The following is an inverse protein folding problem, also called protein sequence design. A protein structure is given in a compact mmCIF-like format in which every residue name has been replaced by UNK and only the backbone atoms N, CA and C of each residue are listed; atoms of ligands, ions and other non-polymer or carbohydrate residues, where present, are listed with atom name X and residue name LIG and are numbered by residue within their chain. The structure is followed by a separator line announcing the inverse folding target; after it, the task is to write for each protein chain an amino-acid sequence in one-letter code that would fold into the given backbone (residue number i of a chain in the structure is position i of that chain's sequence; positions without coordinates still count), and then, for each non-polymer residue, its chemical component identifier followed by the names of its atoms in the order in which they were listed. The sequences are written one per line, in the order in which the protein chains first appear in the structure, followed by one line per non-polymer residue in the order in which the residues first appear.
data_IF_855389365129
#
_entry.id   IF_855389365129
#
_cell.length_a   1.000
_cell.length_b   1.000
_cell.length_c   1.000
_cell.angle_alpha   90.00
_cell.angle_beta   90.00
_cell.angle_gamma   90.00
#
_symmetry.space_group_name_H-M   'P 1'
#
loop_
_entity.id
_entity.type
_entity.pdbx_description
1 polymer ?
#
# COMPACT_ATOMS: atom_id res chain seq x y z
N UNK A 1 10.76 31.10 -19.72
CA UNK A 1 11.29 30.59 -18.47
C UNK A 1 10.62 29.59 -17.94
N UNK A 2 10.69 28.40 -18.07
CA UNK A 2 10.16 27.38 -17.39
C UNK A 2 10.99 27.39 -15.69
N UNK A 3 10.08 27.93 -15.01
CA UNK A 3 10.88 27.56 -13.45
C UNK A 3 10.97 26.22 -13.20
N UNK A 4 11.68 25.66 -12.79
CA UNK A 4 12.13 23.79 -12.16
C UNK A 4 11.17 24.22 -10.75
N UNK A 5 10.03 22.76 -10.94
CA UNK A 5 9.35 22.67 -9.93
C UNK A 5 10.69 23.11 -8.80
N UNK A 6 9.82 23.89 -7.59
CA UNK A 6 10.43 23.87 -6.25
C UNK A 6 10.94 22.48 -6.06
N UNK A 7 12.36 22.37 -5.62
CA UNK A 7 12.91 21.08 -4.56
C UNK A 7 12.44 21.07 -3.82
N UNK A 8 12.06 20.09 -3.41
CA UNK A 8 11.22 19.68 -2.25
C UNK A 8 12.20 19.30 -1.05
N UNK A 9 11.79 20.12 -0.07
CA UNK A 9 12.67 20.52 1.04
C UNK A 9 12.67 19.05 2.21
N UNK A 10 11.73 17.97 1.80
CA UNK A 10 12.58 17.03 2.29
C UNK A 10 12.35 15.86 1.41
N UNK A 11 12.73 14.35 1.47
CA UNK A 11 13.15 13.58 0.85
C UNK A 11 11.84 13.25 -0.45
N UNK A 12 11.73 12.61 -0.77
CA UNK A 12 11.09 11.99 -1.47
C UNK A 12 9.68 11.46 -0.71
N UNK A 13 8.41 11.88 -0.97
CA UNK A 13 7.48 10.84 0.35
C UNK A 13 6.92 9.75 -0.57
N UNK A 14 7.48 9.11 0.69
CA UNK A 14 6.82 7.31 0.14
C UNK A 14 5.48 7.17 0.69
N UNK A 15 4.78 6.47 0.42
CA UNK A 15 3.15 6.77 0.78
C UNK A 15 2.90 4.50 0.19
N UNK A 16 1.76 4.21 0.72
CA UNK A 16 1.36 3.39 1.03
C UNK A 16 -0.42 3.15 0.42
N UNK A 17 -1.18 4.33 0.44
CA UNK A 17 -2.26 4.26 0.10
C UNK A 17 -2.91 3.67 -0.66
N UNK A 18 -2.66 3.59 -1.95
CA UNK A 18 -3.02 2.40 -2.99
C UNK A 18 -3.10 1.14 -2.23
N UNK A 19 -1.63 0.72 -1.56
CA UNK A 19 -1.55 -0.88 -1.25
C UNK A 19 -2.80 -0.70 -0.45
N UNK A 20 -2.59 -0.08 0.28
CA UNK A 20 -3.96 -0.06 1.75
C UNK A 20 -5.47 -0.16 0.69
N UNK A 21 -5.65 0.74 -0.22
CA UNK A 21 -7.28 0.56 -0.84
C UNK A 21 -6.87 -1.01 -1.38
N UNK A 22 -6.12 -1.28 -2.12
CA UNK A 22 -6.49 -2.59 -2.48
C UNK A 22 -6.66 -3.70 -1.59
N UNK A 23 -6.70 -3.44 -0.43
CA UNK A 23 -6.88 -4.48 0.74
C UNK A 23 -8.47 -3.92 1.21
N UNK A 24 -9.09 -3.11 0.35
CA UNK A 24 -10.63 -2.54 1.19
C UNK A 24 -11.58 -2.97 -0.37
N UNK A 25 -12.54 -3.14 0.19
CA UNK A 25 -13.67 -3.80 -1.34
C UNK A 25 -14.10 -2.25 -1.46
N UNK A 26 -14.13 -1.35 -0.50
CA UNK A 26 -14.80 -0.23 -0.75
C UNK A 26 -14.13 0.94 -1.95
N UNK A 27 -13.07 0.37 -2.03
CA UNK A 27 -11.71 0.87 -2.63
C UNK A 27 -11.14 0.65 -4.22
N UNK A 28 -11.71 -0.97 -4.15
CA UNK A 28 -10.96 -2.10 -5.02
C UNK A 28 -11.47 -1.27 -6.54
N UNK A 29 -12.81 -1.28 -6.63
CA UNK A 29 -13.40 -0.32 -8.06
C UNK A 29 -13.67 0.73 -7.64
N UNK A 30 -13.36 2.20 -8.72
CA UNK A 30 -12.74 3.54 -8.34
C UNK A 30 -11.82 4.06 -7.15
N UNK A 31 -11.20 3.60 -6.57
CA UNK A 31 -10.69 3.98 -5.48
C UNK A 31 -10.35 5.26 -5.22
N UNK A 32 -9.26 5.84 -6.64
CA UNK A 32 -9.02 7.54 -6.15
C UNK A 32 -10.33 8.43 -6.00
N UNK A 33 -11.48 8.33 -7.22
CA UNK A 33 -12.10 8.94 -6.92
C UNK A 33 -13.12 8.83 -5.61
N UNK A 34 -13.75 7.45 -5.28
CA UNK A 34 -13.65 7.34 -4.12
C UNK A 34 -13.17 7.70 -2.90
N UNK A 35 -11.86 7.33 -3.17
CA UNK A 35 -11.40 7.89 -1.67
C UNK A 35 -11.13 9.57 -1.67
N UNK A 36 -11.50 10.26 -2.62
CA UNK A 36 -11.01 11.65 -2.51
C UNK A 36 -12.72 12.43 -1.99
N UNK A 37 -13.95 11.72 -2.35
CA UNK A 37 -14.83 11.84 -1.78
C UNK A 37 -15.74 11.58 0.00
N UNK A 38 -15.17 10.46 0.34
CA UNK A 38 -14.79 10.16 1.63
C UNK A 38 -13.99 10.77 2.17
N UNK A 39 -12.83 11.20 2.04
CA UNK A 39 -11.73 12.07 2.82
C UNK A 39 -12.18 13.71 2.25
N UNK A 40 -12.87 14.09 1.32
CA UNK A 40 -13.07 15.36 1.46
C UNK A 40 -12.31 16.09 0.58
N UNK A 41 -11.49 15.50 -0.36
CA UNK A 41 -10.07 16.24 -0.97
C UNK A 41 -10.89 16.54 -2.81
N UNK A 42 -9.81 16.68 -3.18
CA UNK A 42 -9.75 16.89 -4.73
C UNK A 42 -9.33 15.43 -5.52
N UNK A 43 -10.23 14.84 -5.99
CA UNK A 43 -9.74 13.66 -6.89
C UNK A 43 -7.32 13.95 -7.43
N UNK A 44 -8.50 15.10 -7.48
CA UNK A 44 -6.37 15.35 -8.57
C UNK A 44 -5.16 15.20 -7.37
N UNK A 45 -6.14 15.54 -5.85
CA UNK A 45 -4.62 15.40 -4.68
C UNK A 45 -4.41 14.35 -4.11
N UNK A 46 -5.82 13.20 -4.17
CA UNK A 46 -5.19 11.81 -4.06
C UNK A 46 -4.79 11.34 -5.08
N UNK A 47 -4.93 11.29 -6.25
CA UNK A 47 -4.28 10.78 -7.90
C UNK A 47 -2.55 11.55 -6.92
N UNK A 48 -2.15 12.35 -7.07
CA UNK A 48 -0.72 12.98 -6.88
C UNK A 48 -0.31 12.69 -5.11
N UNK A 49 -0.98 12.21 -4.07
CA UNK A 49 -0.65 11.77 -3.14
C UNK A 49 -0.08 10.35 -3.49
N UNK A 50 -1.24 9.13 -4.15
CA UNK A 50 -0.77 7.94 -4.00
C UNK A 50 0.65 7.62 -5.59
N UNK A 51 0.87 8.22 -6.18
CA UNK A 51 1.63 8.27 -7.25
C UNK A 51 3.36 9.06 -6.80
N UNK A 52 3.24 9.54 -5.32
CA UNK A 52 4.71 10.47 -4.98
C UNK A 52 4.46 11.87 -5.64
N UNK A 53 4.03 12.06 -6.25
CA UNK A 53 3.80 13.54 -6.84
C UNK A 53 3.67 15.07 -6.33
N UNK A 54 3.79 14.84 -4.77
CA UNK A 54 3.55 15.80 -3.86
C UNK A 54 4.32 15.77 -2.87
N UNK A 55 4.00 16.64 -2.13
CA UNK A 55 4.36 16.40 -0.58
C UNK A 55 2.78 17.10 0.03
N UNK A 56 2.40 15.82 0.82
CA UNK A 56 1.01 16.02 1.45
C UNK A 56 1.15 17.15 2.62
N UNK A 57 0.18 17.94 2.65
CA UNK A 57 0.05 18.51 4.20
C UNK A 57 -0.40 17.62 5.05
N UNK A 58 -0.47 17.92 6.26
CA UNK A 58 -0.40 17.22 7.47
C UNK A 58 -2.16 16.99 7.10
N UNK A 59 -2.64 18.01 6.84
CA UNK A 59 -4.77 18.00 6.70
C UNK A 59 -5.13 17.33 5.87
N UNK A 60 -4.20 16.52 4.91
CA UNK A 60 -3.70 15.87 4.02
C UNK A 60 -4.57 14.57 4.01
N UNK A 61 -2.96 14.43 4.79
CA UNK A 61 -2.87 12.81 5.46
C UNK A 61 -3.92 12.27 6.57
N UNK A 62 -4.41 13.65 7.47
CA UNK A 62 -5.71 13.27 8.07
C UNK A 62 -6.48 12.96 8.08
N UNK A 63 -7.52 13.27 6.62
CA UNK A 63 -8.30 13.34 5.95
C UNK A 63 -8.14 12.25 5.42
N UNK A 64 -7.23 11.98 4.82
CA UNK A 64 -7.41 10.14 3.77
C UNK A 64 -7.20 8.95 4.81
N UNK A 65 -6.26 9.35 5.84
CA UNK A 65 -6.39 8.44 7.31
C UNK A 65 -7.76 8.13 7.81
N UNK A 66 -8.24 9.08 8.05
CA UNK A 66 -9.53 9.11 8.54
C UNK A 66 -10.99 8.30 7.78
N UNK A 67 -10.91 8.68 6.21
CA UNK A 67 -11.50 7.89 5.23
C UNK A 67 -11.11 6.26 5.22
N UNK A 68 -10.24 6.11 5.28
CA UNK A 68 -9.57 4.32 5.54
C UNK A 68 -10.06 4.21 6.82
N UNK A 69 -9.86 4.76 7.52
CA UNK A 69 -10.32 3.96 9.13
C UNK A 69 -11.70 3.71 9.20
N UNK A 70 -12.55 4.50 8.67
CA UNK A 70 -14.10 4.67 8.31
C UNK A 70 -14.08 3.04 7.95
N UNK A 71 -13.95 2.75 6.96
CA UNK A 71 -14.04 1.79 5.91
C UNK A 71 -13.47 0.36 6.59
N UNK A 72 -11.99 0.43 7.32
CA UNK A 72 -11.40 -0.19 7.92
C UNK A 72 -12.13 -0.67 9.14
N UNK A 73 -12.74 -0.20 9.88
CA UNK A 73 -13.04 -0.53 11.12
C UNK A 73 -12.55 -0.27 12.81
N UNK A 74 -11.02 0.43 12.27
CA UNK A 74 -9.82 0.43 13.38
C UNK A 74 -9.06 1.90 13.10
N UNK A 75 -8.15 2.10 14.44
CA UNK A 75 -7.71 3.26 14.08
C UNK A 75 -6.09 3.12 13.33
N UNK A 76 -5.73 4.00 12.07
CA UNK A 76 -4.09 3.89 12.06
C UNK A 76 -3.86 4.91 12.33
N UNK A 77 -2.22 4.47 12.51
CA UNK A 77 -1.29 5.74 12.36
C UNK A 77 -1.05 6.53 11.29
N UNK A 78 -1.09 7.29 10.86
CA UNK A 78 -0.65 8.66 10.01
C UNK A 78 0.72 7.95 9.32
N UNK A 79 1.75 8.18 10.22
CA UNK A 79 3.20 7.56 10.10
C UNK A 79 3.17 5.80 9.02
N UNK A 80 2.44 5.29 9.50
CA UNK A 80 1.90 4.05 8.49
C UNK A 80 1.14 4.17 7.35
N UNK A 81 1.03 6.10 7.13
CA UNK A 81 0.74 5.46 5.32
C UNK A 81 1.28 6.29 4.71
N UNK A 82 1.88 7.46 5.31
CA UNK A 82 3.06 8.10 4.66
C UNK A 82 4.74 8.63 5.29
N UNK A 83 5.62 8.14 5.24
CA UNK A 83 7.00 8.37 5.06
C UNK A 83 7.58 8.95 4.78
N UNK A 84 8.60 9.96 5.63
CA UNK A 84 9.25 11.08 4.68
C UNK A 84 10.84 10.81 4.66
N UNK A 85 10.91 9.39 5.31
CA UNK A 85 12.78 8.85 5.17
C UNK A 85 12.68 7.46 4.68
N UNK A 86 11.75 7.04 4.42
CA UNK A 86 11.92 5.17 3.42
C UNK A 86 11.40 4.02 5.04
N UNK A 87 10.85 4.79 5.95
CA UNK A 87 10.85 3.83 6.34
C UNK A 87 8.84 4.13 7.25
N UNK A 88 7.50 3.12 7.05
CA UNK A 88 6.72 2.82 7.53
C UNK A 88 7.05 2.29 9.49
N UNK A 89 5.91 2.48 10.90
CA UNK A 89 5.71 1.65 11.66
C UNK A 89 5.78 0.32 11.66
N UNK A 90 4.50 0.03 10.61
CA UNK A 90 4.11 -1.47 10.62
C UNK A 90 5.04 -1.99 9.22
N UNK A 91 5.75 -3.05 9.23
CA UNK A 91 6.21 -3.85 7.74
C UNK A 91 5.83 -3.70 7.00
N UNK A 92 4.16 -4.56 7.10
CA UNK A 92 3.60 -4.60 5.63
C UNK A 92 2.53 -4.28 5.59
N UNK A 93 2.13 -4.16 4.46
CA UNK A 93 0.94 -3.35 4.55
C UNK A 93 -0.72 -4.52 4.61
N UNK A 94 -0.44 -5.92 5.04
CA UNK A 94 -1.46 -6.71 5.17
C UNK A 94 -1.77 -6.40 6.51
N UNK A 95 -0.42 -6.32 7.61
CA UNK A 95 -0.82 -6.02 9.21
C UNK A 95 -1.23 -4.70 9.05
N UNK A 96 -1.33 -3.44 8.48
CA UNK A 96 -1.84 -2.52 8.57
C UNK A 96 -2.91 -2.93 8.29
N UNK A 97 -3.73 -3.79 7.09
CA UNK A 97 -5.32 -3.81 6.82
C UNK A 97 -5.40 -5.03 7.24
N UNK A 98 -5.41 -5.40 8.37
CA UNK A 98 -5.85 -6.70 9.37
C UNK A 98 -5.69 -7.66 8.45
N UNK A 99 -5.78 -8.28 7.34
CA UNK A 99 -5.63 -9.12 6.47
C UNK A 99 -4.79 -9.79 6.97
N UNK A 100 -5.05 -11.02 6.53
CA UNK A 100 -3.98 -12.92 6.77
C UNK A 100 -2.79 -12.27 5.74
N UNK A 101 -2.57 -11.93 4.84
CA UNK A 101 -1.93 -11.85 3.78
C UNK A 101 -2.23 -11.85 2.91
N UNK A 102 -2.23 -10.87 1.53
CA UNK A 102 -2.48 -10.77 0.35
C UNK A 102 -1.18 -11.51 -0.72
N UNK A 103 -2.01 -11.58 -1.91
CA UNK A 103 -0.87 -12.07 -2.97
C UNK A 103 -0.86 -10.88 -3.74
N UNK A 104 0.62 -10.24 -3.51
CA UNK A 104 1.72 -8.93 -4.67
C UNK A 104 0.71 -8.75 -5.89
N UNK A 105 0.46 -7.59 -6.04
CA UNK A 105 0.54 -7.59 -7.45
C UNK A 105 1.00 -7.91 -8.57
N UNK A 106 2.38 -7.82 -8.78
CA UNK A 106 3.40 -8.76 -8.89
C UNK A 106 3.53 -10.46 -9.62
N UNK A 107 2.32 -11.51 -8.80
CA UNK A 107 2.43 -12.23 -8.56
C UNK A 107 1.37 -12.65 -9.73
N UNK A 108 0.54 -11.99 -10.10
CA UNK A 108 0.14 -12.43 -11.68
C UNK A 108 0.93 -11.65 -12.86
N UNK A 109 0.91 -12.36 -14.36
CA UNK A 109 1.39 -11.82 -15.36
C UNK A 109 -0.10 -10.92 -16.01
N UNK A 110 0.91 -10.75 -17.61
CA UNK A 110 0.13 -9.66 -18.14
C UNK A 110 -1.21 -10.26 -18.58
N UNK A 111 -1.85 -12.08 -18.67
CA UNK A 111 -2.81 -12.20 -18.61
C UNK A 111 -3.70 -12.60 -17.56
N UNK A 112 -2.95 -12.09 -16.18
CA UNK A 112 -4.04 -12.49 -14.89
C UNK A 112 -3.88 -13.87 -14.63
N UNK A 113 -2.73 -14.49 -15.17
CA UNK A 113 -2.18 -15.77 -14.13
C UNK A 113 -1.33 -16.12 -13.51
N UNK A 114 -1.12 -16.73 -12.66
CA UNK A 114 -0.45 -17.00 -11.41
C UNK A 114 1.04 -17.63 -11.77
N UNK A 115 1.60 -16.51 -11.87
CA UNK A 115 3.46 -16.46 -12.29
C UNK A 115 3.83 -17.78 -11.89
N UNK A 116 4.47 -18.89 -12.60
CA UNK A 116 5.13 -20.23 -11.76
C UNK A 116 5.26 -20.19 -10.98
N UNK A 117 6.72 -18.99 -10.26
CA UNK A 117 7.22 -18.51 -9.06
C UNK A 117 6.08 -18.30 -7.58
N UNK A 118 4.78 -18.15 -8.24
CA UNK A 118 3.83 -17.65 -6.90
C UNK A 118 3.04 -19.30 -7.17
N UNK A 119 3.39 -20.31 -7.65
CA UNK A 119 1.98 -21.33 -7.95
C UNK A 119 2.20 -22.44 -6.51
N UNK A 120 0.93 -22.16 -6.07
CA UNK A 120 0.56 -23.39 -5.08
C UNK A 120 1.15 -22.50 -3.47
N UNK A 121 1.31 -21.09 -3.92
CA UNK A 121 1.26 -20.17 -2.79
C UNK A 121 -0.41 -19.72 -2.14
N UNK A 122 -0.88 -20.26 -0.55
CA UNK A 122 -2.12 -19.53 -0.80
C UNK A 122 -2.17 -18.14 -0.19
N UNK A 123 -3.50 -17.89 -0.24
CA UNK A 123 -3.81 -16.13 0.38
C UNK A 123 -3.77 -16.38 2.12
N UNK A 124 -3.17 -15.69 2.72
CA UNK A 124 -2.60 -16.26 4.54
C UNK A 124 -1.04 -16.71 4.50
N UNK A 125 -0.25 -16.96 3.47
CA UNK A 125 1.01 -18.13 2.89
C UNK A 125 2.07 -16.76 3.29
N UNK A 126 1.74 -15.59 3.25
CA UNK A 126 2.72 -14.48 3.07
C UNK A 126 3.05 -13.56 4.46
N UNK A 127 4.10 -13.15 4.21
CA UNK A 127 5.11 -12.44 5.55
C UNK A 127 4.29 -11.41 5.98
N UNK A 128 4.05 -11.70 7.33
CA UNK A 128 3.37 -10.73 8.13
C UNK A 128 4.37 -10.67 9.94
N UNK A 129 4.31 -9.91 10.51
CA UNK A 129 4.90 -9.86 11.87
C UNK A 129 5.06 -10.72 12.63
N UNK A 130 3.80 -11.62 12.25
CA UNK A 130 3.62 -13.55 12.53
C UNK A 130 4.13 -14.16 12.52
N UNK A 131 4.65 -14.18 11.11
CA UNK A 131 5.73 -14.83 10.37
C UNK A 131 6.83 -14.74 9.31
N UNK A 132 7.84 -13.90 10.33
CA UNK A 132 9.10 -13.05 9.56
C UNK A 132 10.09 -13.30 8.47
N UNK A 133 9.59 -14.81 8.32
CA UNK A 133 10.77 -15.83 7.47
C UNK A 133 10.53 -15.94 5.72
N UNK A 134 8.63 -15.46 5.84
CA UNK A 134 8.08 -16.13 4.38
C UNK A 134 8.20 -17.52 4.49
N UNK A 135 7.19 -18.36 3.20
CA UNK A 135 8.00 -19.79 3.16
C UNK A 135 9.17 -19.72 2.36
N UNK A 136 9.81 -20.07 3.48
CA UNK A 136 11.51 -20.40 3.23
C UNK A 136 11.53 -22.07 2.33
N UNK A 137 11.47 -22.19 1.25
CA UNK A 137 11.50 -23.08 0.11
C UNK A 137 12.55 -24.27 1.29
N UNK A 138 12.10 -25.38 1.11
CA UNK A 138 13.11 -26.90 1.89
C UNK A 138 13.43 -27.64 0.56
N UNK A 139 14.55 -26.93 -0.08
CA UNK A 139 15.39 -27.57 -0.58
C UNK A 139 15.15 -28.89 -0.66
N UNK A 140 14.57 -29.60 -0.42
CA UNK A 140 14.26 -31.31 -0.75
C UNK A 140 15.12 -31.58 -2.14
N UNK A 141 16.43 -32.49 -2.27
CA UNK A 141 16.45 -33.30 -2.91
C UNK A 141 17.04 -32.69 -4.01
N UNK A 142 18.56 -32.67 -4.38
CA UNK A 142 19.60 -33.13 -4.85
C UNK A 142 19.18 -34.70 -4.92
N UNK A 143 18.30 -35.38 -5.97
CA UNK A 143 18.57 -36.79 -6.75
C UNK A 143 20.00 -36.77 -7.89
N UNK A 144 20.94 -37.74 -7.18
CA UNK A 144 22.16 -38.13 -8.20
C UNK A 144 21.39 -39.42 -9.82
#
# INVERSE_FOLDING_TARGET
MHKPPPTQALGPVINRVSDLMIHTNRYAFHGVTRLALDAKVSASSVSRLINGKMNPSFALVARVTTALEQTLGYRIDPRDLVAELGKFLTPHTCDLAGCRGCLPENATDEFGDLKPAFQGIKPGCWVTSRHPKGYIESTKGESK
#
